data_IF_782080902572
#
_entry.id   IF_782080902572
#
_cell.length_a   1.000
_cell.length_b   1.000
_cell.length_c   1.000
_cell.angle_alpha   90.00
_cell.angle_beta   90.00
_cell.angle_gamma   90.00
#
_symmetry.space_group_name_H-M   'P 1'
#
loop_
_entity.id
_entity.type
_entity.pdbx_description
1 polymer ?
#
# COMPACT_ATOMS: atom_id res chain seq x y z
N UNK A 1 26.21 -24.11 -3.06
CA UNK A 1 26.00 -22.68 -3.40
C UNK A 1 25.09 -22.74 -4.41
N UNK A 2 24.28 -22.35 -4.03
CA UNK A 2 23.03 -22.46 -5.31
C UNK A 2 23.59 -21.33 -6.48
N UNK A 3 23.49 -22.10 -7.86
CA UNK A 3 23.79 -20.98 -8.71
C UNK A 3 22.35 -20.49 -9.18
N UNK A 4 22.62 -18.96 -9.50
CA UNK A 4 21.26 -17.86 -9.94
C UNK A 4 20.87 -18.60 -11.05
N UNK A 5 19.62 -18.90 -11.10
CA UNK A 5 18.93 -19.18 -12.37
C UNK A 5 19.11 -17.94 -13.50
N UNK A 6 19.27 -18.50 -14.59
CA UNK A 6 19.55 -17.47 -15.39
C UNK A 6 18.27 -16.55 -15.75
N UNK A 7 18.00 -15.31 -15.26
CA UNK A 7 17.02 -14.30 -15.71
C UNK A 7 16.26 -14.23 -17.03
N UNK A 8 16.11 -15.42 -17.92
CA UNK A 8 15.92 -15.62 -18.96
C UNK A 8 14.34 -16.27 -19.38
N UNK A 9 13.84 -15.85 -18.34
CA UNK A 9 12.68 -16.54 -17.90
C UNK A 9 11.41 -14.95 -18.79
N UNK A 10 10.31 -15.08 -18.97
CA UNK A 10 9.01 -14.41 -19.18
C UNK A 10 9.10 -13.70 -17.58
N UNK A 11 8.67 -14.73 -16.89
CA UNK A 11 8.37 -14.55 -15.47
C UNK A 11 9.81 -13.39 -14.74
N UNK A 12 10.97 -13.84 -15.04
CA UNK A 12 12.26 -13.31 -14.52
C UNK A 12 12.54 -11.83 -15.23
N UNK A 13 12.39 -11.65 -16.51
CA UNK A 13 11.85 -10.39 -17.13
C UNK A 13 11.04 -9.15 -16.57
N UNK A 14 9.84 -9.71 -16.33
CA UNK A 14 8.45 -9.27 -15.43
C UNK A 14 8.87 -8.77 -13.50
N UNK A 15 9.77 -9.35 -13.21
CA UNK A 15 10.15 -9.43 -12.18
C UNK A 15 10.98 -8.42 -11.72
N UNK A 16 12.54 -8.35 -12.92
CA UNK A 16 13.64 -7.37 -12.94
C UNK A 16 13.01 -6.06 -13.51
N UNK A 17 11.64 -5.69 -14.13
CA UNK A 17 11.36 -4.67 -14.53
C UNK A 17 10.80 -3.61 -13.36
N UNK A 18 9.92 -4.49 -12.62
CA UNK A 18 9.23 -3.75 -11.22
C UNK A 18 10.34 -3.34 -11.14
N UNK A 19 11.51 -4.42 -10.37
CA UNK A 19 12.13 -4.25 -9.50
C UNK A 19 13.33 -3.08 -9.53
N UNK A 20 13.34 -2.37 -11.22
CA UNK A 20 14.03 -1.37 -11.74
C UNK A 20 13.38 -0.50 -11.12
N UNK A 21 11.58 -0.16 -11.49
CA UNK A 21 11.08 0.78 -10.95
C UNK A 21 11.14 1.63 -9.49
N UNK A 22 11.07 0.57 -8.48
CA UNK A 22 11.07 0.58 -6.81
C UNK A 22 11.22 2.50 -6.56
N UNK A 23 10.62 2.76 -6.56
CA UNK A 23 10.40 3.88 -5.93
C UNK A 23 11.72 4.21 -4.27
N UNK A 24 12.18 5.66 -3.81
CA UNK A 24 12.90 5.78 -3.02
C UNK A 24 12.65 5.82 -2.17
N UNK A 25 13.24 5.42 -0.80
CA UNK A 25 12.55 5.41 0.64
C UNK A 25 11.48 6.77 0.66
N UNK A 26 10.97 6.92 1.76
CA UNK A 26 9.69 7.68 1.97
C UNK A 26 10.69 8.29 2.93
N UNK A 27 10.38 9.83 3.19
CA UNK A 27 11.04 10.89 3.79
C UNK A 27 10.57 10.97 5.32
N UNK A 28 9.28 10.14 5.89
CA UNK A 28 8.80 9.92 6.71
C UNK A 28 8.70 8.47 7.37
N UNK A 29 8.23 8.13 8.65
CA UNK A 29 7.27 6.75 9.42
C UNK A 29 6.17 6.38 8.68
N UNK A 30 5.59 5.52 7.74
CA UNK A 30 4.33 5.25 7.53
C UNK A 30 3.10 4.55 8.41
N UNK A 31 2.38 5.51 8.73
CA UNK A 31 1.44 5.12 10.20
C UNK A 31 1.12 3.98 10.12
N UNK A 32 1.56 2.85 9.16
CA UNK A 32 1.06 1.13 9.40
C UNK A 32 2.37 0.49 9.80
N UNK A 33 3.44 0.79 10.03
CA UNK A 33 4.60 0.64 10.50
C UNK A 33 5.05 0.57 12.18
N UNK A 34 3.78 2.04 12.51
CA UNK A 34 3.92 2.12 14.08
C UNK A 34 3.97 1.33 14.77
N UNK A 35 2.86 0.35 15.15
CA UNK A 35 2.23 -1.38 15.49
C UNK A 35 3.42 -2.24 15.44
N UNK A 36 4.87 -2.22 15.01
CA UNK A 36 6.16 -3.02 14.90
C UNK A 36 6.83 -3.52 16.19
N UNK A 37 6.82 -4.43 16.95
CA UNK A 37 7.43 -4.72 18.69
C UNK A 37 8.62 -3.94 18.57
N UNK A 38 9.77 -3.72 17.90
CA UNK A 38 10.91 -3.13 17.96
C UNK A 38 11.31 -1.77 17.59
N UNK A 39 11.38 -1.09 18.32
CA UNK A 39 11.88 0.66 18.15
C UNK A 39 12.72 0.85 17.43
N UNK A 40 14.03 0.21 17.84
CA UNK A 40 15.24 0.25 16.93
C UNK A 40 15.00 0.05 15.67
N UNK A 41 14.04 -1.16 15.14
CA UNK A 41 13.72 -1.14 13.64
C UNK A 41 13.60 -0.06 13.13
N UNK A 42 12.38 0.42 13.81
CA UNK A 42 11.51 2.07 13.43
C UNK A 42 12.36 2.84 13.22
N UNK A 43 13.55 2.95 14.28
CA UNK A 43 14.90 4.02 14.09
C UNK A 43 15.51 3.67 12.80
N UNK A 44 15.86 2.32 12.93
CA UNK A 44 16.79 2.06 11.48
C UNK A 44 16.19 2.76 10.37
N UNK A 45 14.75 2.17 10.33
CA UNK A 45 13.84 2.63 9.08
C UNK A 45 13.56 4.16 8.59
N UNK A 46 13.34 4.52 9.67
CA UNK A 46 13.42 6.21 9.74
C UNK A 46 14.81 6.91 9.33
N UNK A 47 15.66 6.53 9.93
CA UNK A 47 17.15 7.07 9.36
C UNK A 47 17.68 6.52 8.27
N UNK A 48 16.79 5.50 7.24
CA UNK A 48 17.16 5.07 5.82
C UNK A 48 18.47 3.76 6.35
N UNK A 49 19.02 3.48 7.40
CA UNK A 49 20.01 2.72 7.58
C UNK A 49 19.55 1.63 7.44
N UNK A 50 18.83 1.35 7.11
CA UNK A 50 18.20 -0.17 6.37
C UNK A 50 16.97 0.06 5.19
N UNK A 51 17.32 -0.31 4.24
CA UNK A 51 16.07 0.19 3.06
C UNK A 51 15.50 -1.16 2.97
N UNK A 52 14.57 -1.21 2.73
CA UNK A 52 14.13 -2.56 2.23
C UNK A 52 13.59 -2.79 0.85
N UNK A 53 14.14 -3.69 0.15
CA UNK A 53 14.34 -3.90 -1.02
C UNK A 53 12.74 -5.29 -1.35
N UNK A 54 12.08 -4.91 -1.98
CA UNK A 54 11.11 -6.08 -2.33
C UNK A 54 11.11 -6.65 -3.97
N UNK A 55 11.32 -7.83 -3.63
CA UNK A 55 11.47 -8.80 -5.29
C UNK A 55 10.54 -8.18 -6.16
N UNK A 56 10.48 -8.41 -7.26
CA UNK A 56 9.59 -8.38 -8.15
C UNK A 56 8.52 -8.88 -7.48
N UNK A 57 8.11 -10.33 -7.29
CA UNK A 57 7.29 -11.15 -7.33
C UNK A 57 6.56 -9.89 -5.82
N UNK A 58 7.15 -9.11 -4.96
CA UNK A 58 6.27 -8.54 -3.77
C UNK A 58 5.61 -7.69 -4.43
N UNK A 59 6.55 -6.82 -5.48
CA UNK A 59 6.15 -5.96 -5.99
C UNK A 59 4.76 -6.05 -7.07
N UNK A 60 3.94 -7.22 -7.59
CA UNK A 60 3.27 -7.25 -8.57
C UNK A 60 2.74 -7.52 -7.22
N UNK A 61 2.33 -8.69 -6.32
CA UNK A 61 1.45 -8.29 -4.90
C UNK A 61 1.02 -7.18 -4.69
N UNK A 62 1.70 -6.20 -4.51
CA UNK A 62 1.28 -4.64 -3.67
C UNK A 62 0.66 -4.36 -4.89
N UNK A 63 1.18 -4.28 -6.12
CA UNK A 63 0.37 -3.85 -7.67
C UNK A 63 -1.17 -4.58 -7.57
N UNK A 64 -1.42 -5.50 -7.31
CA UNK A 64 -3.06 -6.31 -7.55
C UNK A 64 -3.50 -5.80 -6.32
N UNK A 65 -2.88 -5.72 -5.16
CA UNK A 65 -3.64 -4.48 -4.12
C UNK A 65 -4.10 -3.40 -4.38
N UNK A 66 -3.29 -2.85 -5.24
CA UNK A 66 -3.75 -1.51 -5.70
C UNK A 66 -4.97 -1.99 -6.76
N UNK A 67 -4.90 -2.16 -7.71
CA UNK A 67 -6.15 -2.98 -8.56
C UNK A 67 -7.55 -3.65 -8.02
N UNK A 68 -7.15 -4.00 -6.78
CA UNK A 68 -8.07 -4.51 -6.07
C UNK A 68 -8.95 -3.46 -5.55
N UNK A 69 -8.34 -2.60 -4.82
CA UNK A 69 -9.19 -1.23 -4.49
C UNK A 69 -9.85 -0.48 -5.38
N UNK A 70 -9.63 -0.21 -6.37
CA UNK A 70 -10.51 0.10 -7.22
C UNK A 70 -11.60 -0.49 -7.45
N UNK A 71 -11.31 -1.79 -7.76
CA UNK A 71 -12.63 -2.84 -7.77
C UNK A 71 -13.56 -2.78 -6.64
N UNK A 72 -12.64 -2.77 -5.54
CA UNK A 72 -13.82 -2.54 -4.25
C UNK A 72 -14.65 -1.00 -4.18
N UNK A 73 -13.84 -0.07 -4.79
CA UNK A 73 -14.46 1.56 -4.93
C UNK A 73 -15.40 1.45 -5.80
N UNK A 74 -15.07 1.05 -6.92
CA UNK A 74 -16.71 0.32 -8.35
C UNK A 74 -17.92 -0.45 -7.48
N UNK A 75 -17.33 -1.68 -6.64
CA UNK A 75 -18.60 -2.42 -6.27
C UNK A 75 -19.34 -1.57 -5.06
N UNK A 76 -18.88 -0.51 -3.96
CA UNK A 76 -19.17 0.17 -3.50
C UNK A 76 -20.48 1.62 -4.20
N UNK A 77 -20.05 2.06 -4.90
CA UNK A 77 -20.32 2.79 -6.26
C UNK A 77 -21.42 2.04 -6.47
N UNK A 78 -21.53 1.19 -7.05
CA UNK A 78 -22.51 0.39 -7.55
C UNK A 78 -23.73 0.09 -6.52
N UNK A 79 -23.46 -0.61 -5.11
CA UNK A 79 -25.08 -0.39 -4.46
C UNK A 79 -25.23 0.99 -4.07
N UNK A 80 -24.81 1.91 -4.87
CA UNK A 80 -25.43 3.85 -4.45
C UNK A 80 -24.15 4.02 -3.29
N UNK A 81 -23.39 3.79 -2.70
CA UNK A 81 -22.30 4.37 -1.54
C UNK A 81 -21.30 5.51 -2.59
N UNK A 82 -21.75 6.68 -1.88
CA UNK A 82 -20.64 7.70 -2.28
C UNK A 82 -18.90 7.57 -2.08
N UNK A 83 -18.24 7.51 -3.22
CA UNK A 83 -16.94 7.40 -2.57
C UNK A 83 -15.93 8.20 -3.32
N UNK A 84 -15.20 8.44 -2.32
CA UNK A 84 -14.54 10.29 -3.09
C UNK A 84 -12.99 10.14 -2.37
N UNK A 85 -11.54 10.60 -2.41
CA UNK A 85 -10.80 10.30 -2.30
C UNK A 85 -9.78 8.98 -2.35
N UNK A 86 -9.92 8.62 -3.39
CA UNK A 86 -9.73 7.55 -4.00
C UNK A 86 -8.33 7.55 -5.40
N UNK A 87 -7.13 6.49 -4.77
CA UNK A 87 -6.45 6.51 -5.57
C UNK A 87 -5.27 7.81 -5.25
N UNK A 88 -4.84 8.24 -6.70
CA UNK A 88 -3.90 9.63 -6.35
C UNK A 88 -5.00 10.82 -5.84
N UNK A 89 -5.38 10.76 -5.60
CA UNK A 89 -6.15 11.46 -4.72
C UNK A 89 -6.68 11.12 -3.28
N UNK A 90 -5.82 10.24 -2.65
CA UNK A 90 -5.21 9.89 -1.10
C UNK A 90 -5.82 10.97 -0.32
N UNK A 91 -6.00 11.11 1.15
CA UNK A 91 -5.73 12.10 1.78
C UNK A 91 -5.12 11.61 2.61
N UNK A 92 -3.70 12.45 2.94
CA UNK A 92 -2.85 12.21 3.57
C UNK A 92 -2.91 12.80 5.18
N UNK A 93 -2.75 12.04 5.65
CA UNK A 93 -2.79 12.82 7.09
C UNK A 93 -1.57 12.71 7.81
N UNK A 94 -0.91 14.08 8.55
CA UNK A 94 0.42 14.33 8.92
C UNK A 94 0.00 13.94 10.88
N UNK A 95 0.22 13.16 11.34
CA UNK A 95 0.55 13.06 13.05
C UNK A 95 1.24 13.98 13.58
N UNK A 96 2.59 14.23 12.68
CA UNK A 96 3.64 15.03 13.83
C UNK A 96 4.84 14.12 13.39
N UNK A 97 5.96 14.83 14.19
CA UNK A 97 7.09 13.92 14.58
C UNK A 97 7.55 12.96 13.27
N UNK A 98 7.49 13.19 12.26
CA UNK A 98 7.80 13.08 11.14
C UNK A 98 7.22 11.32 10.46
N UNK A 99 5.07 11.16 11.54
CA UNK A 99 5.01 10.23 11.23
C UNK A 99 3.84 10.55 9.79
N UNK A 100 3.51 10.13 9.08
CA UNK A 100 2.28 10.30 7.77
C UNK A 100 1.91 9.11 7.58
N UNK A 101 0.40 9.01 7.45
CA UNK A 101 -0.23 7.96 6.57
C UNK A 101 -1.09 8.43 5.84
N UNK A 102 -1.85 7.57 5.00
CA UNK A 102 -3.32 8.14 4.19
C UNK A 102 -4.21 6.73 4.25
N UNK A 103 -5.44 7.27 3.61
CA UNK A 103 -6.57 6.27 3.91
C UNK A 103 -7.17 5.67 1.99
N UNK A 104 -7.52 4.76 2.11
CA UNK A 104 -7.94 4.39 0.47
C UNK A 104 -8.89 4.87 0.09
N UNK A 105 -9.73 5.58 0.95
CA UNK A 105 -10.95 6.69 0.27
C UNK A 105 -11.72 7.39 1.58
N UNK A 106 -12.65 7.90 0.82
CA UNK A 106 -13.93 8.11 2.28
C UNK A 106 -15.51 8.14 1.49
N UNK A 107 -16.01 6.91 2.73
CA UNK A 107 -17.38 6.45 2.06
C UNK A 107 -18.41 7.10 2.98
N UNK A 108 -19.27 7.15 2.55
CA UNK A 108 -20.79 8.09 3.11
C UNK A 108 -21.96 7.44 1.93
N UNK A 109 -23.02 6.70 3.07
CA UNK A 109 -24.05 6.46 2.02
C UNK A 109 -24.33 4.73 2.21
N UNK A 110 -23.42 4.00 3.53
CA UNK A 110 -23.44 2.76 3.40
C UNK A 110 -25.06 2.70 3.74
N UNK A 111 -25.53 1.49 3.64
CA UNK A 111 -26.80 0.86 3.96
C UNK A 111 -27.00 0.30 5.23
N UNK A 112 -26.24 0.02 6.54
CA UNK A 112 -26.21 0.64 7.55
C UNK A 112 -26.35 1.44 8.51
N UNK A 113 -24.96 2.37 7.43
CA UNK A 113 -25.14 3.53 7.95
C UNK A 113 -25.16 4.78 7.14
N UNK A 114 -26.68 5.40 6.67
CA UNK A 114 -26.46 5.80 5.51
C UNK A 114 -26.11 7.44 5.66
N UNK A 115 -26.06 8.25 7.14
CA UNK A 115 -25.97 9.23 7.19
C UNK A 115 -24.66 9.62 7.78
N UNK A 116 -23.42 8.31 7.93
CA UNK A 116 -22.22 8.20 8.44
C UNK A 116 -21.21 8.34 6.63
N UNK A 117 -20.28 8.91 7.36
CA UNK A 117 -18.93 9.37 6.65
C UNK A 117 -17.84 8.98 7.16
N UNK A 118 -17.22 7.68 6.55
CA UNK A 118 -16.10 6.58 7.12
C UNK A 118 -14.94 6.71 6.27
N UNK A 119 -13.76 6.39 6.90
CA UNK A 119 -12.38 6.67 6.59
C UNK A 119 -12.53 4.82 5.56
N UNK A 120 -12.18 4.62 4.59
CA UNK A 120 -12.50 3.54 3.80
C UNK A 120 -11.19 2.82 3.63
N UNK A 121 -10.61 1.48 4.20
CA UNK A 121 -9.55 0.94 4.22
C UNK A 121 -9.42 -0.19 3.59
N UNK A 122 -9.06 -0.69 2.42
CA UNK A 122 -9.02 -2.11 1.83
C UNK A 122 -7.58 -2.58 2.05
N UNK A 123 -8.16 -3.89 2.48
CA UNK A 123 -6.97 -5.07 2.32
C UNK A 123 -7.35 -6.33 2.11
N UNK A 124 -6.59 -6.59 1.36
CA UNK A 124 -6.15 -8.07 0.57
C UNK A 124 -5.80 -8.88 1.37
N UNK A 125 -6.36 -10.60 1.41
CA UNK A 125 -5.83 -11.97 2.07
C UNK A 125 -5.47 -12.85 1.26
N UNK A 126 -3.84 -13.41 1.69
CA UNK A 126 -4.25 -14.77 0.82
C UNK A 126 -4.55 -15.82 1.82
N UNK A 127 -5.85 -16.32 1.41
CA UNK A 127 -6.13 -17.82 2.25
C UNK A 127 -5.63 -18.94 2.31
#
# INVERSE_FOLDING_TARGET
MKIPEPINTIEGLIYAAYEAEQEPPRPHLGASLLGHPCDRWLWLQFRHAVIERHSGRTLLLFKRGQDEEDRIVQHLRRIGAHVSNTGSHQISFDFGSHVKGSCDGIVEGLPHAPKTKAILECKTHSD
#
